data_IF_103504602620
#
_entry.id   IF_103504602620
#
_cell.length_a   1.000
_cell.length_b   1.000
_cell.length_c   1.000
_cell.angle_alpha   90.00
_cell.angle_beta   90.00
_cell.angle_gamma   90.00
#
_symmetry.space_group_name_H-M   'P 1'
#
loop_
_entity.id
_entity.type
_entity.pdbx_description
1 polymer ?
#
# COMPACT_ATOMS: atom_id res chain seq x y z
N UNK A 1 -28.25 51.13 23.67
CA UNK A 1 -26.11 51.25 24.13
C UNK A 1 -26.03 49.63 23.97
N UNK A 2 -25.45 49.13 22.79
CA UNK A 2 -25.09 47.34 22.57
C UNK A 2 -23.97 47.28 21.47
N UNK A 3 -22.92 46.63 22.31
CA UNK A 3 -21.74 46.58 21.47
C UNK A 3 -21.29 45.13 22.39
N UNK A 4 -21.52 44.25 21.62
CA UNK A 4 -21.05 42.75 21.39
C UNK A 4 -20.17 42.39 20.60
N UNK A 5 -18.65 42.37 20.97
CA UNK A 5 -17.78 42.98 19.65
C UNK A 5 -17.47 41.02 19.98
N UNK A 6 -17.74 41.02 18.59
CA UNK A 6 -17.67 39.27 18.05
C UNK A 6 -15.67 39.20 17.95
N UNK A 7 -14.93 38.55 18.32
CA UNK A 7 -13.89 37.87 18.51
C UNK A 7 -13.25 36.90 17.95
N UNK A 8 -12.79 37.07 16.55
CA UNK A 8 -12.36 36.38 15.74
C UNK A 8 -11.49 35.85 15.35
N UNK A 9 -10.62 35.43 15.89
CA UNK A 9 -8.97 35.56 15.49
C UNK A 9 -9.09 34.15 14.04
N UNK A 10 -8.80 34.81 13.18
CA UNK A 10 -8.14 34.25 12.17
C UNK A 10 -6.90 33.71 12.11
N UNK A 11 -6.29 32.66 12.10
CA UNK A 11 -4.90 32.41 12.18
C UNK A 11 -4.40 32.39 10.63
N UNK A 12 -3.51 33.52 10.36
CA UNK A 12 -2.58 33.84 9.22
C UNK A 12 -2.10 32.62 9.29
N UNK A 13 -1.82 32.07 8.07
CA UNK A 13 -1.02 30.74 7.35
C UNK A 13 -0.17 31.58 6.85
N UNK A 14 1.50 30.81 7.18
CA UNK A 14 2.83 31.44 6.39
C UNK A 14 2.48 30.81 4.81
N UNK A 15 2.17 31.44 4.01
CA UNK A 15 1.76 31.49 2.72
C UNK A 15 2.95 32.35 1.91
N UNK A 16 4.26 31.37 1.77
CA UNK A 16 5.37 31.51 1.12
C UNK A 16 5.43 31.65 -0.18
N UNK A 17 5.02 32.62 -1.21
CA UNK A 17 5.21 32.39 -2.62
C UNK A 17 5.93 31.70 -3.32
N UNK A 18 5.13 30.63 -4.25
CA UNK A 18 6.06 29.94 -5.47
C UNK A 18 6.41 28.51 -5.06
N UNK A 19 5.85 27.85 -4.00
CA UNK A 19 5.96 26.64 -3.41
C UNK A 19 4.82 25.68 -3.86
N UNK A 20 5.45 24.14 -4.35
CA UNK A 20 4.11 23.76 -5.24
C UNK A 20 3.47 23.17 -4.70
N UNK A 21 2.25 22.46 -4.99
CA UNK A 21 1.34 21.65 -3.73
C UNK A 21 2.29 20.49 -3.08
N UNK A 22 3.05 19.61 -4.01
CA UNK A 22 4.18 18.57 -3.50
C UNK A 22 4.88 18.98 -2.25
N UNK A 23 5.48 20.03 -2.39
CA UNK A 23 6.54 20.46 -1.41
C UNK A 23 5.98 21.06 -0.18
N UNK A 24 4.93 21.68 -0.33
CA UNK A 24 3.85 21.99 0.52
C UNK A 24 3.32 20.80 2.09
N UNK A 25 2.79 19.59 1.30
CA UNK A 25 2.68 18.36 1.48
C UNK A 25 4.00 17.91 2.33
N UNK A 26 4.76 17.56 1.79
CA UNK A 26 6.06 17.01 2.08
C UNK A 26 6.52 17.46 3.25
N UNK A 27 6.10 18.56 3.95
CA UNK A 27 6.90 19.51 5.32
C UNK A 27 5.99 18.64 6.47
N UNK A 28 4.74 18.33 5.64
CA UNK A 28 4.14 17.59 7.54
C UNK A 28 4.04 15.96 6.98
N UNK A 29 4.75 15.45 6.32
CA UNK A 29 4.76 14.09 5.78
C UNK A 29 5.81 13.69 6.66
N UNK A 30 5.92 11.92 7.13
CA UNK A 30 6.81 11.16 7.35
C UNK A 30 7.39 10.55 6.45
N UNK A 31 8.97 10.93 6.62
CA UNK A 31 9.84 10.17 5.69
C UNK A 31 10.41 8.90 6.21
N UNK A 32 10.15 7.58 5.56
CA UNK A 32 9.98 6.67 5.43
C UNK A 32 11.25 5.62 5.17
N UNK A 33 11.76 6.07 4.33
CA UNK A 33 12.95 5.90 3.19
C UNK A 33 14.25 6.25 3.93
N UNK A 34 14.16 7.52 4.47
CA UNK A 34 15.46 7.91 5.49
C UNK A 34 15.94 8.98 4.65
N UNK A 35 15.41 9.39 3.12
CA UNK A 35 16.45 10.01 2.38
C UNK A 35 15.40 11.25 1.41
N UNK A 36 14.15 11.30 2.10
CA UNK A 36 13.24 12.36 1.67
C UNK A 36 12.61 11.72 0.44
N UNK A 37 12.86 10.62 0.04
CA UNK A 37 12.57 9.57 -1.23
C UNK A 37 11.05 9.47 -0.99
N UNK A 38 10.60 8.80 0.03
CA UNK A 38 9.06 7.98 0.25
C UNK A 38 8.93 8.77 1.24
N UNK A 39 7.72 9.42 1.55
CA UNK A 39 7.03 10.45 2.48
C UNK A 39 5.87 10.12 2.34
N UNK A 40 5.04 9.42 3.95
CA UNK A 40 3.98 9.21 4.18
C UNK A 40 3.30 9.90 4.96
N UNK A 41 1.67 10.24 4.95
CA UNK A 41 0.64 11.20 5.34
C UNK A 41 -0.12 10.05 6.15
N UNK A 42 -1.13 9.48 6.84
CA UNK A 42 -1.77 8.79 7.24
C UNK A 42 -2.84 9.01 7.38
N UNK A 43 -3.66 8.98 6.84
CA UNK A 43 -5.53 9.74 6.88
C UNK A 43 -6.23 8.75 7.40
N UNK A 44 -5.92 7.46 7.83
CA UNK A 44 -6.52 6.93 8.69
C UNK A 44 -6.07 5.42 8.83
N UNK A 45 -5.92 5.31 10.75
CA UNK A 45 -5.03 4.28 10.72
C UNK A 45 -5.10 2.77 10.87
N UNK A 46 -4.44 2.15 10.59
CA UNK A 46 -4.99 0.15 10.40
C UNK A 46 -4.28 0.40 11.67
N UNK A 47 -4.80 -1.24 12.12
CA UNK A 47 -4.95 -1.67 13.24
C UNK A 47 -4.01 -3.06 12.62
N UNK A 48 -3.33 -3.96 14.28
CA UNK A 48 -2.20 -5.32 14.27
C UNK A 48 -0.88 -4.66 13.80
N UNK A 49 -0.45 -5.82 13.23
CA UNK A 49 0.94 -5.57 12.78
C UNK A 49 1.32 -4.97 11.30
N UNK A 50 2.60 -4.90 11.28
CA UNK A 50 3.21 -4.23 9.90
C UNK A 50 2.86 -5.55 9.01
N UNK A 51 3.12 -4.91 7.76
CA UNK A 51 2.45 -6.29 6.38
C UNK A 51 4.27 -6.58 6.30
N UNK A 52 4.32 -7.87 6.43
CA UNK A 52 5.59 -8.50 6.77
C UNK A 52 6.46 -8.59 4.90
N UNK A 53 7.61 -8.28 4.90
CA UNK A 53 8.36 -8.86 3.82
C UNK A 53 7.73 -10.32 3.27
N UNK A 54 7.51 -9.82 1.91
CA UNK A 54 7.09 -10.92 1.02
C UNK A 54 5.57 -11.31 0.92
N UNK A 55 4.40 -10.45 2.08
CA UNK A 55 3.65 -10.68 1.86
C UNK A 55 2.36 -10.57 1.04
N UNK A 56 1.42 -10.66 0.76
CA UNK A 56 0.83 -10.48 -0.57
C UNK A 56 -0.66 -9.93 0.52
N UNK A 57 -0.54 -9.12 -0.18
CA UNK A 57 -1.37 -7.58 -0.10
C UNK A 57 -2.77 -7.66 -1.17
N UNK A 58 -3.52 -7.01 -0.42
CA UNK A 58 -4.67 -6.52 -0.80
C UNK A 58 -5.26 -5.12 -0.78
N UNK A 59 -4.99 -4.44 -1.66
CA UNK A 59 -4.84 -3.09 -1.54
C UNK A 59 -5.70 -2.38 -2.92
N UNK A 60 -6.12 -0.94 -2.12
CA UNK A 60 -6.81 -0.18 -3.30
C UNK A 60 -6.23 1.30 -3.46
N UNK A 61 -5.58 1.57 -4.44
CA UNK A 61 -4.71 2.98 -4.82
C UNK A 61 -5.06 3.46 -5.66
N UNK A 62 -4.98 5.08 -5.93
CA UNK A 62 -4.58 5.73 -6.54
C UNK A 62 -4.11 6.58 -7.11
N UNK A 63 -3.06 7.01 -8.04
CA UNK A 63 -1.82 7.62 -8.53
C UNK A 63 -2.47 8.70 -9.34
N UNK A 64 -1.79 9.93 -8.77
CA UNK A 64 -2.12 11.39 -8.89
C UNK A 64 -0.43 12.29 -9.17
N UNK A 65 -0.45 12.88 -10.91
CA UNK A 65 0.26 13.97 -10.51
C UNK A 65 0.24 15.52 -10.62
N UNK A 66 0.85 16.16 -9.74
CA UNK A 66 0.82 17.52 -9.56
C UNK A 66 -0.50 18.66 -10.67
N UNK A 67 -0.85 19.10 -9.72
CA UNK A 67 -1.81 19.83 -10.82
C UNK A 67 -2.77 19.05 -11.65
N UNK A 68 -2.77 17.89 -11.81
CA UNK A 68 -3.96 16.82 -12.45
C UNK A 68 -5.28 16.59 -11.44
N UNK A 69 -6.48 17.06 -11.65
CA UNK A 69 -7.59 16.53 -10.95
C UNK A 69 -8.04 15.17 -10.73
N UNK A 70 -7.67 14.00 -12.05
CA UNK A 70 -7.42 12.79 -12.13
C UNK A 70 -6.79 11.78 -11.96
N UNK A 71 -6.79 10.90 -10.99
CA UNK A 71 -5.60 10.06 -11.09
C UNK A 71 -4.78 9.40 -12.64
N UNK A 72 -4.02 9.49 -12.57
CA UNK A 72 -2.90 8.72 -13.68
C UNK A 72 -3.48 7.24 -14.14
N UNK A 73 -3.46 6.43 -12.92
CA UNK A 73 -3.59 4.97 -13.01
C UNK A 73 -4.49 5.10 -10.85
N UNK A 74 -5.31 4.18 -11.08
CA UNK A 74 -6.40 4.00 -10.04
C UNK A 74 -7.02 1.98 -10.19
N UNK A 75 -6.82 1.27 -9.29
CA UNK A 75 -7.85 0.37 -9.32
C UNK A 75 -8.84 0.20 -8.70
N UNK A 76 -9.36 1.25 -8.10
CA UNK A 76 -10.40 1.78 -7.82
C UNK A 76 -11.90 1.36 -8.48
N UNK A 77 -11.71 1.53 -10.08
CA UNK A 77 -12.37 0.82 -10.58
C UNK A 77 -12.76 -0.68 -11.36
N UNK A 78 -11.90 -1.47 -10.64
CA UNK A 78 -12.10 -3.19 -10.58
C UNK A 78 -12.79 -2.90 -9.26
N UNK A 79 -14.06 -3.76 -9.33
CA UNK A 79 -14.75 -4.45 -8.45
C UNK A 79 -14.20 -5.54 -7.12
N UNK A 80 -13.60 -5.69 -7.28
CA UNK A 80 -12.02 -6.42 -6.65
C UNK A 80 -10.95 -6.30 -7.00
N UNK A 81 -9.97 -6.11 -6.14
CA UNK A 81 -8.74 -6.12 -6.12
C UNK A 81 -7.98 -7.07 -5.98
N UNK A 82 -7.32 -6.86 -7.01
CA UNK A 82 -6.55 -8.52 -6.92
C UNK A 82 -5.52 -8.83 -5.50
N UNK A 83 -5.20 -9.95 -5.58
CA UNK A 83 -4.27 -10.13 -4.37
C UNK A 83 -2.29 -10.19 -5.16
N UNK A 84 -2.07 -9.31 -4.63
CA UNK A 84 -0.62 -8.75 -4.87
C UNK A 84 0.41 -9.39 -4.10
N UNK A 85 1.51 -9.96 -4.99
CA UNK A 85 2.65 -10.29 -4.16
C UNK A 85 3.92 -9.52 -3.59
N UNK A 86 4.25 -8.64 -2.60
CA UNK A 86 5.45 -7.83 -2.49
C UNK A 86 6.71 -8.31 -3.14
N UNK A 87 7.55 -7.55 -3.59
CA UNK A 87 8.80 -8.09 -4.45
C UNK A 87 8.88 -8.49 -5.58
N UNK A 88 7.09 -8.79 -6.04
CA UNK A 88 6.68 -9.83 -7.44
C UNK A 88 6.27 -8.97 -8.00
N UNK A 89 4.89 -8.65 -8.03
CA UNK A 89 3.89 -8.16 -8.26
C UNK A 89 3.76 -6.46 -8.42
N UNK A 90 4.42 -6.04 -7.57
CA UNK A 90 4.50 -4.73 -6.84
C UNK A 90 5.87 -4.05 -7.68
N UNK A 91 5.82 -3.28 -8.89
CA UNK A 91 6.97 -2.52 -10.05
C UNK A 91 7.32 -1.47 -9.10
N UNK A 92 6.39 -0.94 -8.00
CA UNK A 92 6.72 0.36 -8.29
C UNK A 92 7.81 0.63 -6.89
N UNK A 93 9.00 0.71 -6.60
CA UNK A 93 9.43 0.46 -5.49
C UNK A 93 9.40 1.29 -4.43
N UNK A 94 8.83 2.61 -4.55
CA UNK A 94 8.15 3.72 -3.26
C UNK A 94 7.10 2.87 -2.92
N UNK A 95 5.70 2.13 -3.83
CA UNK A 95 4.88 1.54 -3.22
C UNK A 95 4.90 0.55 -2.65
N UNK A 96 5.99 -0.45 -2.75
CA UNK A 96 6.44 -1.44 -2.04
C UNK A 96 6.89 -1.05 -0.93
N UNK A 97 8.27 -0.08 -0.48
CA UNK A 97 8.39 0.96 0.67
C UNK A 97 7.35 1.10 1.43
N UNK A 98 6.12 1.78 0.71
CA UNK A 98 4.91 2.42 1.70
C UNK A 98 4.18 1.37 1.87
N UNK A 99 3.64 0.19 1.21
CA UNK A 99 3.24 -1.00 1.90
C UNK A 99 3.68 -1.65 3.13
N UNK A 100 4.91 -1.38 2.91
CA UNK A 100 5.80 -2.27 3.99
C UNK A 100 5.75 -1.90 5.36
N UNK A 101 5.38 -0.35 5.17
CA UNK A 101 5.04 0.94 6.52
C UNK A 101 3.90 0.68 6.74
N UNK A 102 2.79 -0.09 6.26
CA UNK A 102 1.14 -0.02 6.79
C UNK A 102 0.68 -1.01 7.41
N UNK A 103 -0.20 -0.62 7.94
CA UNK A 103 -0.82 -1.63 8.82
C UNK A 103 -2.36 -1.91 8.13
N UNK A 104 -2.93 -3.35 8.44
CA UNK A 104 -4.49 -3.34 7.83
C UNK A 104 -5.32 -2.81 8.17
N UNK A 105 -6.00 -2.42 7.00
CA UNK A 105 -7.29 -1.12 7.59
C UNK A 105 -6.72 -0.13 7.18
N UNK A 106 -5.00 0.59 6.87
CA UNK A 106 -4.76 1.61 7.18
C UNK A 106 -5.37 2.46 5.68
N UNK A 107 -5.37 3.84 5.72
CA UNK A 107 -5.81 4.67 4.14
C UNK A 107 -4.45 5.55 4.52
N UNK A 108 -3.66 5.65 3.46
CA UNK A 108 -2.23 6.38 3.75
C UNK A 108 -2.19 7.08 2.45
N UNK A 109 -1.64 8.85 2.13
CA UNK A 109 -0.71 9.20 1.47
C UNK A 109 0.32 9.07 1.09
N UNK A 110 1.14 8.97 -0.16
CA UNK A 110 2.68 8.56 -0.30
C UNK A 110 3.12 9.67 -1.21
N UNK A 111 3.77 10.12 -0.76
CA UNK A 111 4.64 11.08 -1.69
C UNK A 111 6.00 10.40 -2.46
N UNK A 112 6.10 9.88 -3.77
CA UNK A 112 7.10 9.28 -4.24
C UNK A 112 8.13 10.13 -5.40
N UNK A 113 9.40 10.49 -4.62
CA UNK A 113 10.28 11.18 -5.45
C UNK A 113 10.67 10.36 -6.47
N UNK A 114 10.85 11.01 -7.61
CA UNK A 114 11.08 10.16 -8.99
C UNK A 114 12.14 8.85 -9.43
N UNK A 115 13.44 8.61 -8.22
CA UNK A 115 13.92 7.94 -7.70
C UNK A 115 13.09 6.74 -7.08
N UNK A 116 12.39 6.58 -6.81
CA UNK A 116 11.27 6.16 -6.18
C UNK A 116 9.78 5.53 -6.85
N UNK A 117 10.17 6.13 -7.90
CA UNK A 117 8.60 6.11 -8.71
C UNK A 117 9.40 5.55 -10.39
N UNK A 118 9.11 6.73 -11.23
CA UNK A 118 9.42 6.76 -12.42
C UNK A 118 10.81 7.60 -13.18
N UNK A 119 11.49 7.45 -12.14
CA UNK A 119 12.78 8.10 -12.52
C UNK A 119 12.74 9.03 -13.44
N UNK A 120 14.36 9.07 -13.75
CA UNK A 120 14.50 10.21 -15.18
C UNK A 120 14.00 10.16 -16.71
N UNK A 121 13.61 9.10 -17.38
CA UNK A 121 12.58 8.67 -17.95
C UNK A 121 11.37 8.96 -18.24
N UNK A 122 10.30 9.05 -16.94
CA UNK A 122 9.05 9.14 -16.54
C UNK A 122 8.53 7.90 -17.05
N UNK A 123 7.06 7.75 -17.72
CA UNK A 123 6.40 6.69 -18.54
C UNK A 123 5.92 8.05 -19.30
N UNK A 124 6.28 8.33 -20.71
CA UNK A 124 5.82 8.90 -21.56
C UNK A 124 4.40 8.27 -22.36
N UNK A 125 3.12 9.06 -22.39
CA UNK A 125 2.74 10.13 -22.62
C UNK A 125 2.26 10.28 -21.09
N UNK A 126 2.35 9.14 -20.27
CA UNK A 126 1.14 9.71 -19.26
C UNK A 126 2.11 10.43 -17.89
N UNK A 127 2.94 10.36 -17.71
CA UNK A 127 4.10 10.86 -16.71
C UNK A 127 5.50 11.30 -17.25
N UNK A 128 5.57 12.68 -16.99
CA UNK A 128 6.75 13.15 -17.47
C UNK A 128 7.83 12.84 -16.61
N UNK A 129 9.72 13.32 -17.70
CA UNK A 129 10.61 13.01 -16.94
C UNK A 129 10.96 13.57 -15.24
N UNK A 130 11.40 12.99 -14.52
CA UNK A 130 11.56 13.77 -13.13
C UNK A 130 10.38 13.68 -12.12
N UNK A 131 9.45 13.03 -12.00
CA UNK A 131 8.19 13.65 -11.98
C UNK A 131 7.56 13.21 -10.19
N UNK A 132 7.28 13.93 -9.64
CA UNK A 132 7.18 13.26 -8.24
C UNK A 132 5.38 13.19 -8.14
N UNK A 133 5.29 11.75 -7.79
CA UNK A 133 3.68 11.17 -8.12
C UNK A 133 3.24 11.16 -6.30
N UNK A 134 1.91 11.59 -6.30
CA UNK A 134 1.15 11.34 -5.17
C UNK A 134 -0.07 10.15 -5.17
N UNK A 135 0.53 8.99 -4.19
CA UNK A 135 -0.52 8.08 -4.14
C UNK A 135 -1.34 8.00 -2.82
N UNK A 136 -2.70 7.81 -3.09
CA UNK A 136 -3.15 7.15 -2.09
C UNK A 136 -3.54 5.73 -2.24
N UNK A 137 -3.21 4.60 -1.44
CA UNK A 137 -3.22 3.66 -0.96
C UNK A 137 -4.08 3.14 0.50
N UNK A 138 -5.12 2.26 0.23
CA UNK A 138 -5.99 1.92 0.89
C UNK A 138 -5.54 0.28 1.69
N UNK A 139 -4.69 0.08 2.18
CA UNK A 139 -4.18 -1.30 2.63
C UNK A 139 -5.74 -2.21 3.17
N UNK A 140 -6.62 -3.12 2.65
CA UNK A 140 -7.90 -3.62 2.63
C UNK A 140 -7.51 -4.82 4.03
N UNK A 141 -6.36 -5.64 3.59
CA UNK A 141 -5.64 -6.88 3.91
C UNK A 141 -4.60 -7.21 3.29
N UNK A 142 -3.42 -7.81 4.07
CA UNK A 142 -2.62 -9.02 4.21
C UNK A 142 -2.54 -10.44 4.32
N UNK A 143 -2.16 -11.24 3.86
CA UNK A 143 -2.05 -12.81 4.07
C UNK A 143 0.09 -12.24 3.93
N UNK A 144 0.61 -12.77 5.51
CA UNK A 144 1.61 -13.27 5.06
C UNK A 144 2.29 -14.92 4.68
N UNK A 145 2.75 -14.51 3.41
CA UNK A 145 3.19 -15.97 2.45
C UNK A 145 4.11 -16.64 2.64
N UNK A 146 5.24 -16.15 3.60
CA UNK A 146 6.48 -16.53 3.52
C UNK A 146 7.03 -18.01 3.68
N UNK A 147 6.24 -18.22 4.67
CA UNK A 147 6.02 -19.74 5.11
C UNK A 147 5.34 -20.81 3.94
N UNK A 148 4.46 -20.32 3.58
CA UNK A 148 3.92 -20.85 2.59
C UNK A 148 4.92 -21.10 0.83
N UNK A 149 4.68 -19.93 0.45
CA UNK A 149 6.22 -19.86 -0.48
C UNK A 149 7.44 -20.82 0.28
N UNK A 150 8.00 -21.25 0.77
CA UNK A 150 8.87 -21.68 1.08
C UNK A 150 8.25 -23.27 1.02
N UNK A 151 7.29 -23.62 1.96
CA UNK A 151 6.91 -24.77 1.61
C UNK A 151 6.44 -25.16 0.20
N UNK A 152 6.07 -24.72 -0.80
CA UNK A 152 5.55 -24.58 -2.35
C UNK A 152 7.14 -24.97 -3.08
N UNK A 153 8.03 -24.70 -2.50
CA UNK A 153 9.79 -24.29 -2.81
C UNK A 153 10.45 -25.62 -2.69
N UNK A 154 9.85 -26.59 -2.04
CA UNK A 154 10.94 -27.90 -1.33
C UNK A 154 10.08 -28.57 -2.22
N UNK A 155 10.91 -29.36 -2.27
CA UNK A 155 11.12 -30.51 -3.48
C UNK A 155 10.50 -32.14 -2.32
N UNK A 156 9.41 -32.90 -2.88
CA UNK A 156 8.54 -34.11 -2.00
C UNK A 156 9.55 -34.02 -0.36
N UNK A 157 10.92 -35.05 -0.70
CA UNK A 157 11.65 -35.33 0.23
C UNK A 157 12.19 -34.60 1.20
N UNK A 158 11.75 -32.85 1.07
CA UNK A 158 12.11 -31.92 1.53
C UNK A 158 11.14 -31.56 2.79
N UNK A 159 9.93 -31.65 1.68
CA UNK A 159 8.10 -31.24 2.20
C UNK A 159 7.87 -32.24 3.75
N UNK A 160 8.30 -33.93 3.49
CA UNK A 160 8.09 -34.49 4.18
C UNK A 160 8.86 -34.17 5.61
N UNK A 161 9.68 -33.62 5.84
CA UNK A 161 10.64 -33.69 6.71
C UNK A 161 10.45 -32.18 7.56
N UNK A 162 9.12 -31.29 6.81
CA UNK A 162 8.96 -29.96 7.08
C UNK A 162 8.02 -29.95 8.90
N UNK A 163 8.47 -29.02 9.54
CA UNK A 163 8.07 -29.13 10.63
C UNK A 163 6.23 -29.48 10.66
N UNK A 164 5.61 -30.09 11.09
CA UNK A 164 4.13 -30.07 11.04
C UNK A 164 3.77 -28.94 11.87
N UNK A 165 4.24 -28.54 13.09
CA UNK A 165 3.93 -27.34 13.28
C UNK A 165 3.79 -26.15 12.23
N UNK A 166 4.78 -25.46 11.53
CA UNK A 166 5.03 -24.76 10.51
C UNK A 166 3.84 -25.19 9.68
N UNK A 167 3.61 -26.28 9.05
CA UNK A 167 2.35 -26.90 7.92
C UNK A 167 1.40 -26.33 8.52
N UNK A 168 0.77 -26.20 9.95
CA UNK A 168 -0.37 -26.25 10.34
C UNK A 168 -0.64 -24.56 10.50
N UNK A 169 -0.02 -24.08 10.24
CA UNK A 169 0.66 -22.57 10.93
C UNK A 169 0.25 -22.21 9.37
N UNK A 170 0.75 -22.66 8.54
CA UNK A 170 0.13 -21.97 6.83
C UNK A 170 -1.10 -22.66 6.50
N UNK A 171 -1.64 -23.77 6.80
CA UNK A 171 -2.86 -23.82 6.06
C UNK A 171 -4.25 -23.48 7.06
N UNK A 172 -3.66 -22.84 8.25
CA UNK A 172 -4.18 -22.30 8.91
C UNK A 172 -4.67 -20.47 8.98
N UNK A 173 -3.26 -19.72 8.08
CA UNK A 173 -3.47 -18.90 7.94
C UNK A 173 -3.95 -18.45 6.35
N UNK A 174 -3.67 -19.17 5.23
CA UNK A 174 -4.44 -19.73 4.18
C UNK A 174 -6.26 -19.88 4.52
N UNK A 175 -6.47 -20.37 5.36
CA UNK A 175 -7.65 -20.76 5.40
C UNK A 175 -8.50 -19.60 6.20
N UNK A 176 -7.67 -18.94 6.69
CA UNK A 176 -8.42 -17.94 7.55
C UNK A 176 -8.52 -16.64 6.46
N UNK A 177 -7.69 -16.67 5.43
CA UNK A 177 -7.76 -15.66 4.46
C UNK A 177 -8.70 -15.74 3.43
N UNK A 178 -8.70 -17.09 2.94
CA UNK A 178 -9.55 -17.82 2.54
C UNK A 178 -11.24 -17.24 2.76
N UNK A 179 -11.41 -17.35 4.11
CA UNK A 179 -12.29 -17.27 4.46
C UNK A 179 -12.77 -16.10 4.55
N UNK A 180 -11.87 -15.60 5.02
CA UNK A 180 -12.18 -13.86 4.90
C UNK A 180 -12.58 -13.25 3.38
N UNK A 181 -11.78 -13.31 2.33
CA UNK A 181 -12.47 -13.14 1.20
C UNK A 181 -13.77 -13.84 0.81
N UNK A 182 -14.08 -15.54 1.26
CA UNK A 182 -15.24 -15.85 0.64
C UNK A 182 -16.63 -14.96 1.63
N UNK A 183 -16.42 -14.17 2.78
CA UNK A 183 -17.22 -13.95 3.31
C UNK A 183 -17.59 -12.12 2.59
N UNK A 184 -16.63 -12.11 2.32
CA UNK A 184 -16.44 -10.64 1.23
C UNK A 184 -16.84 -10.70 -0.01
N UNK A 185 -17.92 -12.13 -0.57
CA UNK A 185 -18.36 -12.44 -1.23
C UNK A 185 -17.20 -12.63 -2.98
N UNK A 186 -15.70 -13.09 -2.58
CA UNK A 186 -14.58 -13.17 -3.52
C UNK A 186 -14.27 -14.36 -3.58
N UNK A 187 -15.39 -15.17 -4.28
CA UNK A 187 -14.59 -16.85 -4.18
C UNK A 187 -13.91 -17.46 -5.24
N UNK A 188 -13.33 -16.57 -6.42
CA UNK A 188 -12.54 -16.81 -7.31
C UNK A 188 -10.83 -16.64 -6.62
N UNK A 189 -10.98 -15.66 -5.68
CA UNK A 189 -9.84 -15.60 -5.11
C UNK A 189 -9.32 -16.02 -3.61
N UNK A 190 -10.91 -16.29 -3.47
CA UNK A 190 -10.81 -17.92 -2.18
C UNK A 190 -10.41 -19.33 -2.36
N UNK A 191 -10.43 -19.76 -4.17
CA UNK A 191 -10.28 -20.66 -3.90
C UNK A 191 -8.77 -20.87 -5.24
N UNK A 192 -8.38 -19.47 -5.22
CA UNK A 192 -6.85 -19.75 -5.28
C UNK A 192 -5.94 -20.01 -3.93
N UNK A 193 -6.60 -19.58 -2.83
CA UNK A 193 -5.87 -19.98 -1.81
C UNK A 193 -6.07 -21.29 -0.89
N UNK A 194 -7.39 -22.01 -1.75
CA UNK A 194 -7.76 -23.45 -0.99
C UNK A 194 -6.94 -24.61 -1.74
N UNK A 195 -6.14 -23.79 -2.92
CA UNK A 195 -5.49 -24.52 -3.64
C UNK A 195 -3.95 -25.24 -2.87
N UNK A 196 -3.17 -24.71 -2.30
CA UNK A 196 -1.75 -24.97 -1.41
C UNK A 196 -2.17 -25.68 -0.73
N UNK A 197 -3.25 -25.94 0.08
CA UNK A 197 -3.47 -26.92 1.42
C UNK A 197 -4.22 -28.37 0.44
N UNK A 198 -4.45 -28.41 -0.54
CA UNK A 198 -4.42 -29.56 -1.60
C UNK A 198 -3.88 -30.11 -2.24
N UNK A 199 -2.76 -29.75 -2.85
CA UNK A 199 -2.00 -30.23 -3.32
C UNK A 199 -0.71 -30.69 -2.56
#
# INVERSE_FOLDING_TARGET
MGESALNQGVLEGDDAPGQSLYERLSQRMLDISGDQGVLKDVIREGAGDLVAPDASVLVKYSGYLEHMDRPFDSNYFRKTPRLMKLGEDITLWGMELGLLSMRRGELARFLFKPNYAYGTLGCPPLIPPNTTVLFEIELLDFLDSAESDKFCALSAEQQDQYPLQKVLKVAATEREFGNYLFRQNRFCDAKALCWVCCA
#
